data_IF_175534145915
#
_entry.id   IF_175534145915
#
_cell.length_a   1.000
_cell.length_b   1.000
_cell.length_c   1.000
_cell.angle_alpha   90.00
_cell.angle_beta   90.00
_cell.angle_gamma   90.00
#
_symmetry.space_group_name_H-M   'P 1'
#
loop_
_entity.id
_entity.type
_entity.pdbx_description
1 polymer ?
#
# COMPACT_ATOMS: atom_id res chain seq x y z
N UNK A 1 -0.42 -24.87 9.16
CA UNK A 1 0.79 -24.06 8.58
C UNK A 1 1.63 -24.57 8.36
N UNK A 2 2.71 -24.75 7.40
CA UNK A 2 4.26 -25.55 7.44
C UNK A 2 4.75 -24.24 8.28
N UNK A 3 6.10 -24.92 9.02
CA UNK A 3 6.94 -23.98 9.70
C UNK A 3 7.88 -23.37 8.90
N UNK A 4 7.52 -22.15 9.01
CA UNK A 4 8.39 -21.19 7.99
C UNK A 4 9.46 -20.88 8.88
N UNK A 5 10.96 -21.13 8.38
CA UNK A 5 12.19 -20.50 9.13
C UNK A 5 11.48 -18.78 9.18
N UNK A 6 12.38 -18.52 10.64
CA UNK A 6 12.60 -16.92 10.86
C UNK A 6 13.20 -15.89 9.66
N UNK A 7 14.09 -16.42 8.76
CA UNK A 7 14.64 -15.96 7.73
C UNK A 7 13.64 -15.75 6.48
N UNK A 8 13.12 -16.65 6.74
CA UNK A 8 11.95 -16.73 5.17
C UNK A 8 10.53 -16.14 5.83
N UNK A 9 10.65 -15.62 6.81
CA UNK A 9 9.71 -14.83 7.19
C UNK A 9 9.71 -13.69 7.01
N UNK A 10 11.06 -13.22 7.37
CA UNK A 10 11.51 -11.62 7.43
C UNK A 10 11.93 -11.32 5.84
N UNK A 11 11.93 -12.29 4.99
CA UNK A 11 12.12 -12.38 3.59
C UNK A 11 10.89 -11.84 2.98
N UNK A 12 9.69 -12.56 3.31
CA UNK A 12 8.64 -12.80 2.91
C UNK A 12 7.79 -11.29 2.99
N UNK A 13 8.10 -10.68 4.52
CA UNK A 13 7.44 -9.72 4.52
C UNK A 13 8.21 -8.64 4.64
N UNK A 14 9.13 -8.82 4.11
CA UNK A 14 10.34 -7.38 3.54
C UNK A 14 9.62 -7.11 2.27
N UNK A 15 9.14 -8.50 1.60
CA UNK A 15 8.68 -8.09 -0.08
C UNK A 15 6.78 -7.56 0.08
N UNK A 16 6.35 -7.64 1.45
CA UNK A 16 4.66 -7.09 1.83
C UNK A 16 5.46 -5.75 1.93
N UNK A 17 6.05 -5.35 2.46
CA UNK A 17 6.79 -4.15 2.97
C UNK A 17 6.76 -3.16 1.39
N UNK A 18 8.10 -3.27 1.08
CA UNK A 18 8.04 -3.54 -0.85
C UNK A 18 6.81 -3.51 -1.66
N UNK A 19 5.90 -4.20 -1.59
CA UNK A 19 4.75 -3.96 -2.58
C UNK A 19 3.51 -2.84 -1.65
N UNK A 20 3.98 -2.90 -0.11
CA UNK A 20 2.85 -1.54 0.11
C UNK A 20 3.37 -0.15 0.03
N UNK A 21 4.73 -0.43 0.21
CA UNK A 21 5.56 1.20 -0.54
C UNK A 21 5.27 1.19 -2.17
N UNK A 22 5.25 0.43 -2.86
CA UNK A 22 4.98 1.01 -4.49
C UNK A 22 3.51 1.00 -4.62
N UNK A 23 2.61 0.51 -4.08
CA UNK A 23 1.17 0.61 -3.65
C UNK A 23 0.96 2.22 -3.16
N UNK A 24 1.62 2.30 -2.35
CA UNK A 24 0.91 3.37 -1.96
C UNK A 24 1.88 5.03 -2.99
N UNK A 25 2.81 4.96 -3.30
CA UNK A 25 3.58 5.65 -4.08
C UNK A 25 2.65 6.06 -5.61
N UNK A 26 1.95 4.60 -6.13
CA UNK A 26 0.97 4.63 -6.69
C UNK A 26 0.11 6.14 -6.62
N UNK A 27 -0.59 5.33 -5.54
CA UNK A 27 -1.95 5.90 -4.86
C UNK A 27 -1.51 7.80 -5.26
N UNK A 28 -0.36 8.16 -4.55
CA UNK A 28 -0.07 9.46 -4.32
C UNK A 28 -0.15 9.70 -5.78
N UNK A 29 0.66 9.14 -6.72
CA UNK A 29 1.42 9.62 -7.89
C UNK A 29 -0.41 10.25 -8.58
N UNK A 30 -1.26 9.04 -7.61
CA UNK A 30 -2.43 9.29 -9.11
C UNK A 30 -3.55 10.46 -8.16
N UNK A 31 -3.40 10.74 -6.92
CA UNK A 31 -4.12 11.54 -6.02
C UNK A 31 -3.35 12.81 -6.12
N UNK A 32 -2.13 13.21 -6.26
CA UNK A 32 -1.19 14.66 -6.25
C UNK A 32 -2.13 15.34 -7.53
N UNK A 33 -2.00 15.29 -8.66
CA UNK A 33 -2.66 16.15 -9.74
C UNK A 33 -3.79 16.51 -9.49
N UNK A 34 -4.73 15.70 -9.02
CA UNK A 34 -6.32 15.95 -8.55
C UNK A 34 -6.34 17.27 -7.72
N UNK A 35 -5.78 16.87 -6.23
CA UNK A 35 -5.34 17.88 -5.37
C UNK A 35 -4.65 19.62 -6.00
N UNK A 36 -4.31 18.80 -6.87
CA UNK A 36 -3.06 20.31 -7.45
C UNK A 36 -4.51 21.27 -8.45
N UNK A 37 -5.42 20.10 -9.38
CA UNK A 37 -6.08 20.99 -10.00
C UNK A 37 -7.14 21.40 -9.53
N UNK A 38 -8.00 20.82 -8.17
CA UNK A 38 -8.89 21.23 -7.20
C UNK A 38 -8.33 22.47 -6.43
N UNK A 39 -6.96 22.63 -5.67
CA UNK A 39 -6.80 23.79 -5.27
C UNK A 39 -6.27 25.13 -5.85
N UNK A 40 -5.92 24.86 -7.05
CA UNK A 40 -5.73 25.87 -8.32
C UNK A 40 -6.70 25.81 -9.03
N UNK A 41 -7.88 25.35 -8.60
CA UNK A 41 -8.90 25.44 -9.92
C UNK A 41 -8.84 25.41 -11.14
N UNK A 42 -7.46 24.58 -11.70
CA UNK A 42 -7.31 24.17 -13.07
C UNK A 42 -8.58 23.20 -14.08
N UNK A 43 -8.58 23.34 -15.26
CA UNK A 43 -9.31 22.22 -15.94
C UNK A 43 -8.55 21.00 -16.15
N UNK A 44 -6.94 21.12 -16.54
CA UNK A 44 -6.42 20.32 -16.83
C UNK A 44 -5.11 20.14 -16.45
N UNK A 45 -4.21 19.16 -15.93
CA UNK A 45 -2.74 19.17 -16.36
C UNK A 45 -2.26 18.00 -16.71
N UNK A 46 -0.67 18.41 -17.64
CA UNK A 46 -0.37 17.31 -18.29
C UNK A 46 -0.87 17.05 -19.38
N UNK A 47 -2.45 17.83 -19.91
CA UNK A 47 -2.94 17.40 -21.06
C UNK A 47 -4.23 16.44 -20.88
N UNK A 48 -4.37 16.23 -19.45
CA UNK A 48 -5.25 15.23 -18.97
C UNK A 48 -6.35 16.17 -17.99
N UNK A 49 -7.67 15.90 -18.33
CA UNK A 49 -8.82 16.91 -17.69
C UNK A 49 -8.76 16.25 -16.52
N UNK A 50 -9.29 17.24 -15.02
CA UNK A 50 -9.78 17.52 -13.92
C UNK A 50 -10.66 15.61 -13.85
N UNK A 51 -11.41 15.08 -14.45
CA UNK A 51 -12.55 13.90 -14.39
C UNK A 51 -11.08 12.96 -14.85
N UNK A 52 -10.11 13.18 -15.62
CA UNK A 52 -9.51 11.88 -16.09
C UNK A 52 -8.03 12.04 -14.57
N UNK A 53 -8.33 12.81 -14.12
CA UNK A 53 -7.16 12.74 -12.52
C UNK A 53 -8.06 12.38 -11.64
N UNK A 54 -9.30 12.62 -11.46
CA UNK A 54 -10.49 12.00 -10.15
C UNK A 54 -10.79 10.50 -10.69
N UNK A 55 -11.01 10.05 -11.92
CA UNK A 55 -10.78 9.15 -11.72
C UNK A 55 -9.63 7.67 -12.14
N UNK A 56 -8.30 8.38 -12.48
CA UNK A 56 -7.21 7.91 -11.55
C UNK A 56 -7.14 7.68 -9.99
N UNK A 57 -7.83 8.94 -9.76
CA UNK A 57 -7.12 9.00 -7.97
C UNK A 57 -8.53 7.66 -7.50
N UNK A 58 -9.41 7.71 -7.83
CA UNK A 58 -10.43 6.64 -7.59
C UNK A 58 -9.50 5.59 -7.63
N UNK A 59 -9.19 5.00 -9.13
CA UNK A 59 -8.66 3.83 -8.92
C UNK A 59 -7.32 3.48 -8.21
N UNK A 60 -6.72 4.27 -8.03
CA UNK A 60 -5.44 4.26 -7.18
C UNK A 60 -6.34 4.15 -5.45
N UNK A 61 -6.87 4.78 -5.05
CA UNK A 61 -7.61 4.47 -4.05
C UNK A 61 -8.01 2.92 -4.08
N UNK A 62 -8.95 2.54 -4.90
CA UNK A 62 -9.40 0.96 -4.50
C UNK A 62 -8.28 0.13 -4.70
N UNK A 63 -7.00 0.63 -5.50
CA UNK A 63 -5.94 -0.97 -5.63
C UNK A 63 -5.23 -0.63 -4.32
N UNK A 64 -5.10 0.55 -3.45
CA UNK A 64 -4.22 0.82 -2.51
C UNK A 64 -5.38 -0.06 -0.85
N UNK A 65 -6.52 0.17 -1.16
CA UNK A 65 -7.78 -0.58 -0.40
C UNK A 65 -7.76 -2.20 -0.63
N UNK A 66 -7.81 -2.45 -1.91
CA UNK A 66 -7.31 -3.61 -2.12
C UNK A 66 -6.07 -4.22 -1.65
N UNK A 67 -4.72 -3.54 -1.59
CA UNK A 67 -3.44 -3.97 -0.87
C UNK A 67 -4.01 -4.37 0.44
N UNK A 68 -4.42 -3.42 0.86
CA UNK A 68 -4.62 -3.22 2.51
C UNK A 68 -5.41 -4.45 2.95
N UNK A 69 -6.83 -5.10 2.62
CA UNK A 69 -7.18 -6.03 2.64
C UNK A 69 -6.29 -7.27 2.91
N UNK A 70 -6.16 -7.55 1.45
CA UNK A 70 -5.59 -8.45 0.78
C UNK A 70 -4.30 -9.19 1.40
N UNK A 71 -3.72 -8.10 0.74
CA UNK A 71 -2.30 -8.65 0.68
C UNK A 71 -1.08 -8.04 1.64
N UNK A 72 -1.94 -7.05 2.68
CA UNK A 72 -0.98 -6.94 4.03
C UNK A 72 -1.26 -7.43 5.09
N UNK A 73 -0.51 -8.55 5.26
CA UNK A 73 -0.85 -9.86 5.79
C UNK A 73 0.51 -10.59 6.90
N UNK A 74 0.84 -10.72 7.65
CA UNK A 74 1.83 -11.17 8.25
C UNK A 74 2.10 -13.17 7.67
N UNK A 75 3.16 -12.83 6.79
CA UNK A 75 3.77 -14.50 5.98
C UNK A 75 3.29 -15.50 6.83
N UNK A 76 3.43 -15.05 8.32
CA UNK A 76 3.58 -16.80 9.36
C UNK A 76 2.22 -16.69 9.78
N UNK A 77 1.00 -16.19 10.09
CA UNK A 77 -0.09 -16.29 10.65
C UNK A 77 -0.97 -15.39 9.38
N UNK A 78 -1.28 -15.10 8.57
CA UNK A 78 -1.86 -14.78 7.34
C UNK A 78 -2.74 -13.45 7.97
N UNK A 79 -3.06 -13.03 9.03
CA UNK A 79 -3.54 -11.89 9.80
C UNK A 79 -3.13 -10.58 9.37
N UNK A 80 -3.66 -9.69 10.03
CA UNK A 80 -2.86 -8.29 9.97
C UNK A 80 -1.56 -8.30 10.25
N UNK A 81 -0.58 -7.74 10.17
CA UNK A 81 0.27 -8.18 11.03
C UNK A 81 0.78 -6.17 12.08
N UNK A 82 -0.49 -5.03 11.88
CA UNK A 82 -0.16 -4.45 12.54
C UNK A 82 -0.46 -3.09 11.76
N UNK A 83 -0.26 -1.63 12.55
CA UNK A 83 0.54 -0.31 11.78
C UNK A 83 1.95 0.20 11.31
N UNK A 84 2.10 0.58 10.04
CA UNK A 84 3.34 1.60 9.88
C UNK A 84 4.39 0.04 9.55
N UNK A 85 5.22 0.98 8.18
CA UNK A 85 5.83 -0.10 7.54
C UNK A 85 7.59 -0.93 8.14
N UNK A 86 7.77 -0.10 9.31
CA UNK A 86 9.02 -0.46 10.40
C UNK A 86 8.81 -1.70 11.92
N UNK A 87 7.80 -1.88 11.29
CA UNK A 87 7.22 -3.13 12.52
C UNK A 87 8.38 -4.48 12.83
N UNK A 88 8.70 -4.41 13.74
CA UNK A 88 9.86 -5.42 14.49
C UNK A 88 8.80 -6.81 14.73
N UNK A 89 8.01 -7.23 15.35
CA UNK A 89 6.51 -8.02 15.72
C UNK A 89 5.42 -7.75 14.93
N UNK A 90 5.06 -9.03 14.63
CA UNK A 90 3.40 -8.92 14.46
C UNK A 90 2.59 -9.12 15.93
N UNK A 91 1.83 -8.13 15.66
CA UNK A 91 0.72 -7.89 16.93
C UNK A 91 -0.23 -8.85 16.70
N UNK A 92 -0.35 -10.25 15.96
CA UNK A 92 -1.11 -11.07 16.35
C UNK A 92 -0.52 -12.87 16.51
N UNK A 93 0.54 -13.24 16.08
CA UNK A 93 1.09 -14.00 16.76
C UNK A 93 2.64 -14.09 17.05
N UNK A 94 2.99 -12.68 17.39
CA UNK A 94 4.42 -12.14 17.47
C UNK A 94 5.47 -12.72 17.28
N UNK A 95 5.49 -13.34 16.23
CA UNK A 95 6.68 -13.58 15.13
C UNK A 95 7.56 -12.45 14.73
N UNK A 96 8.77 -12.33 14.64
CA UNK A 96 9.37 -11.26 14.28
C UNK A 96 9.51 -11.03 13.01
N UNK A 97 9.61 -9.84 12.43
CA UNK A 97 8.85 -9.46 10.55
C UNK A 97 10.36 -8.66 10.57
N UNK A 98 11.15 -8.41 11.21
CA UNK A 98 12.13 -7.17 10.72
C UNK A 98 13.25 -7.32 11.44
#
# INVERSE_FOLDING_TARGET
MAKKNSDEIKREFAVVIRNAKITAFIFFLLLAPNIVIQVKGLEEIAGLSKDTWFNGAIAGFVIYLGFVFFLWKCPSCGKYPGRGWFRKNCEKCGVELS
#
